data_IF_425406750268
#
_entry.id   IF_425406750268
#
_cell.length_a   1.000
_cell.length_b   1.000
_cell.length_c   1.000
_cell.angle_alpha   90.00
_cell.angle_beta   90.00
_cell.angle_gamma   90.00
#
_symmetry.space_group_name_H-M   'P 1'
#
loop_
_entity.id
_entity.type
_entity.pdbx_description
1 polymer ?
#
# COMPACT_ATOMS: atom_id res chain seq x y z
N UNK A 1 -33.34 60.01 30.54
CA UNK A 1 -33.07 59.60 28.99
C UNK A 1 -31.80 59.08 28.72
N UNK A 2 -31.42 58.12 28.75
CA UNK A 2 -32.01 56.66 27.54
C UNK A 2 -32.02 55.36 28.03
N UNK A 3 -32.83 54.88 27.72
CA UNK A 3 -32.77 53.38 28.44
C UNK A 3 -32.41 52.45 27.22
N UNK A 4 -31.72 51.20 27.88
CA UNK A 4 -31.10 50.40 27.46
C UNK A 4 -31.94 49.49 26.17
N UNK A 5 -31.94 49.26 25.37
CA UNK A 5 -32.90 48.18 24.38
C UNK A 5 -31.48 47.11 24.71
N UNK A 6 -31.99 46.00 24.50
CA UNK A 6 -31.25 44.38 24.89
C UNK A 6 -32.27 44.24 23.50
N UNK A 7 -31.61 43.46 22.18
CA UNK A 7 -32.35 42.69 21.32
C UNK A 7 -32.02 41.20 21.52
N UNK A 8 -33.01 40.61 21.72
CA UNK A 8 -32.86 38.58 21.83
C UNK A 8 -33.59 38.92 20.83
N UNK A 9 -32.09 38.08 19.40
CA UNK A 9 -33.34 37.50 18.62
C UNK A 9 -32.95 35.35 18.77
N UNK A 10 -34.58 35.31 18.94
CA UNK A 10 -34.52 33.81 18.96
C UNK A 10 -34.83 33.45 17.13
N UNK A 11 -33.89 32.60 16.40
CA UNK A 11 -34.24 32.17 15.69
C UNK A 11 -33.51 30.72 15.09
N UNK A 12 -35.00 29.94 15.11
CA UNK A 12 -34.74 28.44 14.62
C UNK A 12 -34.31 28.75 13.39
N UNK A 13 -33.67 27.51 13.63
CA UNK A 13 -33.93 26.55 12.10
C UNK A 13 -33.39 26.94 10.69
N UNK A 14 -32.05 26.16 9.54
CA UNK A 14 -32.52 25.35 8.72
C UNK A 14 -31.49 24.56 8.86
N UNK A 15 -30.74 23.53 9.02
CA UNK A 15 -29.95 22.47 8.08
C UNK A 15 -29.80 22.99 6.78
N UNK A 16 -28.91 23.25 5.91
CA UNK A 16 -28.49 23.03 4.96
C UNK A 16 -28.30 21.25 4.13
N UNK A 17 -29.57 21.05 4.02
CA UNK A 17 -29.00 19.78 2.96
C UNK A 17 -28.97 19.70 1.80
N UNK A 18 -27.44 18.99 1.33
CA UNK A 18 -27.23 20.13 -0.16
C UNK A 18 -28.12 18.67 -1.11
N UNK A 19 -28.71 19.31 -2.03
CA UNK A 19 -29.71 18.72 -2.84
C UNK A 19 -28.86 18.20 -4.34
N UNK A 20 -28.54 17.19 -4.94
CA UNK A 20 -28.20 16.40 -5.91
C UNK A 20 -28.30 16.94 -6.69
N UNK A 21 -27.73 17.53 -7.91
CA UNK A 21 -28.37 18.35 -8.93
C UNK A 21 -28.62 17.01 -9.87
N UNK A 22 -29.40 17.20 -10.60
CA UNK A 22 -29.81 16.37 -11.93
C UNK A 22 -29.38 16.31 -12.94
N UNK A 23 -28.12 16.42 -13.63
CA UNK A 23 -27.64 16.60 -14.75
C UNK A 23 -27.02 15.44 -15.38
N UNK A 24 -26.68 14.43 -15.42
CA UNK A 24 -26.03 12.83 -15.88
C UNK A 24 -26.88 11.74 -15.91
N UNK A 25 -28.31 11.21 -16.00
CA UNK A 25 -28.16 9.85 -16.51
C UNK A 25 -28.31 9.31 -17.65
N UNK A 26 -27.28 8.23 -18.17
CA UNK A 26 -27.67 7.94 -19.43
C UNK A 26 -28.81 6.57 -19.13
N UNK A 27 -29.70 6.68 -19.66
CA UNK A 27 -31.04 6.20 -20.24
C UNK A 27 -30.60 5.03 -21.13
N UNK A 28 -30.31 3.57 -20.11
CA UNK A 28 -29.82 2.94 -20.67
C UNK A 28 -31.82 2.37 -20.77
N UNK A 29 -32.23 2.27 -22.14
CA UNK A 29 -33.74 1.05 -21.98
C UNK A 29 -33.76 -0.39 -22.52
N UNK A 30 -33.94 -1.53 -21.97
CA UNK A 30 -34.10 -2.59 -22.00
C UNK A 30 -33.15 -3.63 -21.57
N UNK A 31 -33.93 -4.69 -20.79
CA UNK A 31 -33.74 -6.08 -20.11
C UNK A 31 -33.50 -5.77 -18.17
N UNK A 32 -34.79 -5.57 -18.24
CA UNK A 32 -35.37 -6.19 -16.77
C UNK A 32 -35.73 -7.86 -16.92
N UNK A 33 -35.33 -8.45 -16.76
CA UNK A 33 -36.11 -10.06 -16.29
C UNK A 33 -35.19 -10.03 -14.88
N UNK A 34 -36.07 -10.45 -14.02
CA UNK A 34 -36.65 -10.11 -12.62
C UNK A 34 -35.75 -11.49 -12.32
N UNK A 35 -34.11 -11.56 -11.55
CA UNK A 35 -33.28 -13.10 -11.03
C UNK A 35 -34.18 -12.70 -9.49
N UNK A 36 -34.68 -13.44 -8.92
CA UNK A 36 -35.50 -14.32 -7.92
C UNK A 36 -34.21 -13.99 -6.86
N UNK A 37 -34.34 -13.85 -5.55
CA UNK A 37 -33.33 -13.35 -4.42
C UNK A 37 -33.07 -14.89 -3.93
N UNK A 38 -31.86 -15.01 -4.32
CA UNK A 38 -30.89 -16.12 -3.79
C UNK A 38 -31.35 -16.34 -2.18
N UNK A 39 -32.23 -17.36 -1.86
CA UNK A 39 -32.18 -18.01 -0.51
C UNK A 39 -31.09 -18.82 -0.40
N UNK A 40 -30.34 -19.00 0.44
CA UNK A 40 -29.44 -19.16 1.07
C UNK A 40 -29.93 -20.69 2.01
N UNK A 41 -30.18 -22.10 1.82
CA UNK A 41 -30.48 -22.73 2.34
C UNK A 41 -30.07 -23.34 3.65
N UNK A 42 -28.99 -23.16 4.54
CA UNK A 42 -28.18 -23.42 5.13
C UNK A 42 -27.42 -22.14 5.83
N UNK A 43 -28.01 -21.53 7.33
CA UNK A 43 -26.96 -20.55 8.27
C UNK A 43 -26.10 -21.08 9.27
N UNK A 44 -25.50 -22.43 8.93
CA UNK A 44 -24.25 -22.97 9.48
C UNK A 44 -24.28 -23.95 8.75
N UNK A 45 -23.30 -23.79 7.77
CA UNK A 45 -22.84 -25.62 7.06
C UNK A 45 -21.78 -25.77 8.54
N UNK A 46 -21.86 -27.08 8.56
CA UNK A 46 -20.90 -28.26 9.56
C UNK A 46 -19.28 -28.43 8.88
N UNK A 47 -18.74 -27.87 9.10
CA UNK A 47 -17.31 -28.05 8.46
C UNK A 47 -16.71 -29.38 8.89
N UNK A 48 -16.95 -29.74 10.07
CA UNK A 48 -15.84 -30.20 11.26
C UNK A 48 -15.03 -31.71 10.02
N UNK A 49 -15.31 -32.49 9.09
CA UNK A 49 -15.15 -33.18 8.32
C UNK A 49 -14.45 -32.86 7.03
N UNK A 50 -14.18 -31.29 6.88
CA UNK A 50 -13.30 -30.83 5.70
C UNK A 50 -11.53 -31.35 6.09
N UNK A 51 -11.07 -32.00 5.18
CA UNK A 51 -9.83 -32.49 4.97
C UNK A 51 -8.75 -31.11 4.45
N UNK A 52 -9.08 -30.80 3.72
CA UNK A 52 -8.44 -28.86 3.74
C UNK A 52 -8.11 -28.22 5.09
N UNK A 53 -8.64 -28.77 5.88
CA UNK A 53 -8.15 -28.28 7.48
C UNK A 53 -7.46 -28.80 8.44
N UNK A 54 -6.59 -29.52 7.55
CA UNK A 54 -5.26 -30.21 8.16
C UNK A 54 -4.76 -28.48 9.35
N UNK A 55 -4.78 -28.70 11.05
CA UNK A 55 -4.30 -27.93 11.50
C UNK A 55 -2.72 -28.22 11.91
N UNK A 56 -1.73 -27.19 10.84
CA UNK A 56 -0.59 -27.39 10.95
C UNK A 56 -0.28 -26.35 12.22
N UNK A 57 -0.05 -26.51 12.89
CA UNK A 57 1.39 -25.43 14.26
C UNK A 57 0.38 -25.14 15.13
N UNK A 58 0.59 -25.54 16.58
CA UNK A 58 0.28 -25.17 17.62
C UNK A 58 1.38 -24.29 17.51
N UNK A 59 0.72 -22.49 17.62
CA UNK A 59 1.67 -21.27 17.62
C UNK A 59 1.72 -21.13 19.59
N UNK A 60 2.58 -21.56 19.95
CA UNK A 60 3.30 -21.19 21.10
C UNK A 60 3.29 -19.53 21.58
N UNK A 61 2.08 -19.29 22.72
CA UNK A 61 2.08 -18.60 23.41
C UNK A 61 2.21 -16.88 22.57
N UNK A 62 0.78 -15.93 22.49
CA UNK A 62 0.83 -14.78 22.61
C UNK A 62 0.71 -14.14 21.18
N UNK A 63 -0.40 -13.74 20.56
CA UNK A 63 -1.22 -12.74 20.80
C UNK A 63 -2.44 -12.91 20.47
N UNK A 64 -3.94 -12.77 21.30
CA UNK A 64 -4.99 -12.80 21.03
C UNK A 64 -5.23 -11.60 20.39
N UNK A 65 -5.23 -11.04 19.45
CA UNK A 65 -5.55 -9.82 18.69
C UNK A 65 -7.12 -10.19 18.69
N UNK A 66 -7.68 -9.29 19.67
CA UNK A 66 -9.40 -9.22 19.79
C UNK A 66 -10.06 -8.97 18.77
N UNK A 67 -10.67 -9.52 17.67
CA UNK A 67 -11.21 -8.29 16.14
C UNK A 67 -12.36 -7.97 17.02
N UNK A 68 -12.16 -6.49 16.83
CA UNK A 68 -12.93 -5.34 17.73
C UNK A 68 -13.59 -5.23 16.49
N UNK A 69 -15.33 -5.76 16.41
CA UNK A 69 -16.39 -5.88 15.55
C UNK A 69 -16.98 -4.30 15.72
N UNK A 70 -16.62 -3.25 16.55
CA UNK A 70 -16.82 -2.06 16.10
C UNK A 70 -15.85 -0.95 15.41
N UNK A 71 -14.55 -1.47 15.07
CA UNK A 71 -14.05 -0.83 13.81
C UNK A 71 -14.46 -1.33 12.85
N UNK A 72 -14.91 -2.90 12.34
CA UNK A 72 -15.46 -3.18 10.84
C UNK A 72 -16.65 -2.41 11.01
N UNK A 73 -17.89 -2.19 12.11
CA UNK A 73 -19.17 -1.63 11.85
C UNK A 73 -18.85 0.01 11.76
N UNK A 74 -17.33 0.73 12.17
CA UNK A 74 -17.58 1.88 12.29
C UNK A 74 -16.51 2.20 10.95
N UNK A 75 -16.64 1.65 9.91
CA UNK A 75 -15.70 2.19 8.85
C UNK A 75 -14.11 1.77 8.99
N UNK A 76 -14.01 1.49 10.13
CA UNK A 76 -12.09 1.46 10.19
C UNK A 76 -11.47 0.36 10.24
N UNK A 77 -11.84 -0.28 9.15
CA UNK A 77 -11.54 -1.57 8.99
C UNK A 77 -10.19 -1.03 7.99
N UNK A 78 -9.06 -1.62 9.12
CA UNK A 78 -7.51 -1.59 8.63
C UNK A 78 -7.54 -3.30 7.95
N UNK A 79 -7.78 -3.01 6.69
CA UNK A 79 -7.88 -4.04 6.24
C UNK A 79 -6.56 -5.24 6.64
N UNK A 80 -7.19 -6.82 7.24
CA UNK A 80 -6.12 -7.48 7.25
C UNK A 80 -4.80 -7.13 6.63
N UNK A 81 -4.34 -6.96 5.30
CA UNK A 81 -3.38 -6.29 4.62
C UNK A 81 -2.83 -5.33 5.58
N UNK A 82 -3.45 -3.97 5.81
CA UNK A 82 -2.87 -3.15 6.04
C UNK A 82 -2.33 -2.95 7.71
N UNK A 83 -2.79 -3.82 8.16
CA UNK A 83 -1.88 -4.28 9.51
C UNK A 83 -0.81 -5.04 9.52
N UNK A 84 -0.50 -5.86 8.49
CA UNK A 84 0.94 -6.50 8.22
C UNK A 84 1.63 -5.71 7.45
N UNK A 85 1.08 -4.59 6.88
CA UNK A 85 2.04 -3.60 6.66
C UNK A 85 2.87 -2.74 7.69
N UNK A 86 1.89 -2.53 8.59
CA UNK A 86 1.96 -1.32 10.03
C UNK A 86 2.67 -2.25 10.73
N UNK A 87 2.55 -3.78 10.88
CA UNK A 87 3.79 -4.76 11.96
C UNK A 87 4.97 -4.70 11.65
N UNK A 88 5.65 -4.59 10.10
CA UNK A 88 6.35 -4.50 9.42
C UNK A 88 7.39 -2.60 9.80
N UNK A 89 6.37 -1.72 9.43
CA UNK A 89 6.90 -0.57 9.46
C UNK A 89 7.25 -0.45 11.32
N UNK A 90 6.70 -0.56 12.02
CA UNK A 90 6.78 -0.61 13.18
C UNK A 90 7.84 -1.45 13.72
N UNK A 91 8.56 -2.82 13.06
CA UNK A 91 8.98 -3.57 13.51
C UNK A 91 10.86 -2.54 13.50
N UNK A 92 10.69 -1.90 11.96
CA UNK A 92 11.81 -1.37 11.56
C UNK A 92 12.07 0.40 11.78
N UNK A 93 10.57 0.61 12.75
CA UNK A 93 11.22 2.21 12.84
C UNK A 93 11.53 1.70 14.44
N UNK A 94 12.40 0.91 15.09
CA UNK A 94 12.68 0.87 16.39
C UNK A 94 12.56 1.08 17.59
N UNK A 95 13.02 2.12 18.36
CA UNK A 95 12.57 3.04 19.53
C UNK A 95 11.88 3.63 19.09
N UNK A 96 11.60 4.04 18.12
CA UNK A 96 10.38 5.38 17.95
C UNK A 96 9.35 4.59 17.48
N UNK A 97 7.93 4.39 17.74
CA UNK A 97 6.64 3.92 17.51
C UNK A 97 6.59 5.00 15.97
N UNK A 98 6.22 4.35 15.29
CA UNK A 98 5.97 4.54 13.75
C UNK A 98 4.84 5.46 13.66
N UNK A 99 4.78 6.54 13.24
CA UNK A 99 3.71 7.80 13.74
C UNK A 99 3.31 7.51 11.54
N UNK A 100 1.88 6.80 11.58
CA UNK A 100 1.70 6.34 10.21
C UNK A 100 1.11 7.85 9.84
N UNK A 101 0.42 9.37 10.93
CA UNK A 101 -0.39 9.79 10.73
C UNK A 101 0.44 10.92 10.25
N UNK A 102 1.64 10.88 10.12
CA UNK A 102 3.02 12.00 9.91
C UNK A 102 3.30 11.32 8.53
N UNK A 103 3.61 10.28 8.46
CA UNK A 103 4.10 9.60 7.12
C UNK A 103 3.09 9.34 5.72
N UNK A 104 1.94 8.58 6.47
CA UNK A 104 1.06 8.20 5.42
C UNK A 104 0.06 9.15 4.43
N UNK A 105 0.58 11.06 4.38
CA UNK A 105 -0.14 11.68 3.91
C UNK A 105 1.04 12.73 3.37
N UNK A 106 2.22 12.15 3.10
CA UNK A 106 3.51 12.54 2.75
C UNK A 106 4.00 12.93 1.62
N UNK A 107 4.32 13.75 0.85
CA UNK A 107 4.77 13.90 -0.79
C UNK A 107 3.68 13.75 -1.80
N UNK A 108 4.09 13.21 -3.01
CA UNK A 108 3.00 12.96 -3.89
C UNK A 108 2.44 11.38 -3.84
N UNK A 109 3.53 10.41 -3.04
CA UNK A 109 3.14 8.86 -3.51
C UNK A 109 3.28 8.10 -1.70
N UNK A 110 3.22 9.06 -1.08
CA UNK A 110 2.98 8.63 0.40
C UNK A 110 1.58 8.19 1.05
N UNK A 111 0.61 8.65 -0.30
CA UNK A 111 -0.67 8.47 -0.10
C UNK A 111 -1.63 7.08 0.54
N UNK A 112 -1.24 6.96 1.57
CA UNK A 112 -1.82 5.69 1.99
C UNK A 112 -2.86 5.70 2.81
N UNK A 113 -4.25 6.43 2.16
CA UNK A 113 -5.68 6.66 2.33
C UNK A 113 -5.92 6.37 1.33
N UNK A 114 -7.30 6.27 1.64
CA UNK A 114 -8.62 6.03 0.39
C UNK A 114 -9.10 4.74 0.49
N UNK A 115 -9.65 4.49 -0.60
CA UNK A 115 -10.49 2.88 -1.38
C UNK A 115 -9.53 2.46 -1.32
N UNK A 116 -8.22 2.15 -1.74
CA UNK A 116 -6.77 1.65 -1.83
C UNK A 116 -5.46 2.07 -1.83
N UNK A 117 -4.99 1.93 -0.64
CA UNK A 117 -4.32 3.11 0.17
C UNK A 117 -3.13 2.25 -0.08
N UNK A 118 -2.57 0.84 -0.69
CA UNK A 118 -1.58 0.34 -0.61
C UNK A 118 -1.22 0.31 -2.43
N UNK A 119 -2.51 -0.08 -3.40
CA UNK A 119 -2.09 -0.08 -4.72
C UNK A 119 -2.56 1.16 -5.59
N UNK A 120 -3.04 1.88 -5.03
CA UNK A 120 -2.70 3.66 -5.71
C UNK A 120 -1.59 3.61 -6.32
N UNK A 121 -1.65 3.88 -7.26
CA UNK A 121 -0.38 5.35 -7.76
C UNK A 121 -0.27 6.55 -7.28
N UNK A 122 0.62 7.18 -6.94
CA UNK A 122 1.33 8.39 -6.50
C UNK A 122 1.51 9.18 -8.10
N UNK A 123 1.31 10.56 -7.85
CA UNK A 123 2.02 11.74 -8.66
C UNK A 123 3.44 11.53 -8.97
N UNK A 124 4.49 11.91 -10.13
CA UNK A 124 5.82 12.46 -10.17
C UNK A 124 6.75 10.87 -9.85
N UNK A 125 7.76 12.26 -9.82
CA UNK A 125 9.22 11.03 -9.43
C UNK A 125 9.32 10.93 -7.86
N UNK A 126 8.40 11.54 -7.19
CA UNK A 126 8.72 11.73 -5.71
C UNK A 126 9.23 12.95 -5.41
N UNK A 127 8.46 14.23 -4.27
CA UNK A 127 9.04 15.14 -3.76
C UNK A 127 10.73 15.65 -3.31
N UNK A 128 11.00 14.09 -2.37
CA UNK A 128 11.80 14.31 -1.55
C UNK A 128 12.37 12.60 -1.51
N UNK A 129 13.61 12.55 -0.82
CA UNK A 129 14.09 11.05 -0.53
C UNK A 129 13.07 10.37 0.07
N UNK A 130 12.11 10.41 1.03
CA UNK A 130 10.96 10.02 1.65
C UNK A 130 10.15 9.62 0.90
N UNK A 131 9.52 10.70 0.30
CA UNK A 131 8.22 10.02 -1.05
C UNK A 131 9.12 9.30 -2.43
N UNK A 132 10.47 9.61 -2.69
CA UNK A 132 10.58 8.06 -3.25
C UNK A 132 10.66 7.02 -2.65
N UNK A 133 10.80 6.11 -1.65
CA UNK A 133 10.52 5.29 -1.19
C UNK A 133 9.37 4.74 -0.94
N UNK A 134 8.21 5.74 -0.84
CA UNK A 134 6.78 5.52 -1.27
C UNK A 134 6.50 5.17 -2.56
N UNK A 135 7.00 5.84 -3.51
CA UNK A 135 6.56 5.67 -5.20
C UNK A 135 7.57 4.11 -5.36
N UNK A 136 8.58 4.38 -4.51
CA UNK A 136 9.21 2.45 -4.86
C UNK A 136 8.75 1.94 -4.17
N UNK A 137 7.87 1.30 -3.17
CA UNK A 137 7.07 0.99 -2.77
C UNK A 137 5.65 0.52 -3.96
N UNK A 138 4.92 1.59 -4.28
CA UNK A 138 4.01 0.94 -4.97
C UNK A 138 4.66 0.64 -6.29
N UNK A 139 5.70 0.73 -6.90
CA UNK A 139 6.16 0.21 -8.08
C UNK A 139 6.49 -1.17 -7.85
N UNK A 140 7.04 -1.37 -7.08
CA UNK A 140 6.92 -2.91 -6.41
C UNK A 140 5.63 -3.77 -6.35
N UNK A 141 4.53 -2.84 -6.15
CA UNK A 141 3.53 -3.56 -5.82
C UNK A 141 2.58 -3.77 -7.47
N UNK A 142 2.64 -2.85 -7.61
CA UNK A 142 3.30 -2.74 -9.64
C UNK A 142 3.36 -4.02 -10.04
N UNK A 143 4.55 -4.25 -9.72
CA UNK A 143 5.51 -5.30 -10.44
C UNK A 143 4.82 -7.02 -9.49
N UNK A 144 4.76 -6.94 -8.52
CA UNK A 144 3.58 -8.03 -8.13
C UNK A 144 2.59 -8.12 -8.95
N UNK A 145 1.57 -7.14 -9.15
CA UNK A 145 0.62 -7.55 -9.88
C UNK A 145 0.69 -7.90 -11.54
N UNK A 146 1.67 -7.24 -12.19
CA UNK A 146 2.17 -7.94 -13.46
C UNK A 146 2.68 -8.96 -13.68
N UNK A 147 3.68 -9.52 -12.59
CA UNK A 147 3.98 -10.99 -12.27
C UNK A 147 3.30 -11.96 -12.09
N UNK A 148 1.97 -11.42 -11.44
CA UNK A 148 1.08 -13.04 -10.79
C UNK A 148 -0.62 -12.56 -11.14
N UNK A 149 -0.80 -11.72 -11.67
CA UNK A 149 -1.79 -11.27 -12.21
C UNK A 149 -2.82 -9.89 -11.62
N UNK A 150 -3.67 -9.24 -12.48
CA UNK A 150 -4.45 -8.37 -12.04
C UNK A 150 -5.15 -8.92 -10.29
N UNK A 151 -5.74 -9.67 -10.19
CA UNK A 151 -6.15 -9.89 -8.93
C UNK A 151 -4.99 -9.92 -7.66
N UNK A 152 -3.57 -9.68 -7.72
CA UNK A 152 -2.48 -9.34 -7.00
C UNK A 152 -2.63 -8.14 -6.63
N UNK A 153 -3.17 -8.15 -5.68
CA UNK A 153 -3.56 -6.70 -5.36
C UNK A 153 -3.28 -6.26 -3.65
N UNK A 154 -2.35 -5.63 -3.49
CA UNK A 154 -1.96 -5.43 -2.05
C UNK A 154 -3.25 -5.55 -0.50
N UNK A 155 -4.25 -4.76 -1.17
CA UNK A 155 -6.14 -4.45 -0.17
C UNK A 155 -6.51 -5.88 -0.41
N UNK A 156 -6.14 -6.85 -1.16
CA UNK A 156 -7.03 -8.47 -1.21
C UNK A 156 -6.24 -9.30 -0.87
N UNK A 157 -5.01 -9.43 -0.55
CA UNK A 157 -4.07 -10.43 -0.99
C UNK A 157 -3.25 -10.59 0.88
N UNK A 158 -3.69 -11.35 1.49
CA UNK A 158 -2.43 -11.70 2.75
C UNK A 158 -1.58 -12.90 2.91
N UNK A 159 -0.93 -12.43 3.17
CA UNK A 159 0.52 -13.83 3.26
C UNK A 159 1.07 -13.95 4.81
N UNK A 160 2.01 -14.91 4.70
CA UNK A 160 2.33 -15.63 5.81
C UNK A 160 2.90 -14.70 6.44
N UNK A 161 2.79 -14.32 8.06
CA UNK A 161 3.50 -13.26 9.21
C UNK A 161 4.53 -13.50 8.62
N UNK A 162 5.42 -12.73 8.39
CA UNK A 162 7.32 -12.59 8.46
C UNK A 162 7.54 -12.97 9.96
N UNK A 163 8.64 -13.97 9.38
CA UNK A 163 9.31 -14.94 10.81
C UNK A 163 10.46 -13.89 11.23
N UNK A 164 10.57 -13.77 12.50
CA UNK A 164 11.94 -12.92 12.56
C UNK A 164 13.37 -14.02 12.91
N UNK A 165 14.39 -13.34 12.13
CA UNK A 165 15.75 -14.31 12.34
C UNK A 165 16.55 -13.14 12.44
N UNK A 166 17.58 -13.90 13.11
CA UNK A 166 18.64 -13.34 13.47
C UNK A 166 19.97 -13.32 12.63
N UNK A 167 20.46 -12.71 12.15
CA UNK A 167 21.78 -12.77 10.62
C UNK A 167 22.98 -12.20 11.06
N UNK A 168 24.14 -12.65 11.25
CA UNK A 168 25.37 -11.77 10.89
C UNK A 168 25.38 -10.68 9.44
N UNK A 169 25.57 -9.27 9.78
CA UNK A 169 25.69 -8.77 8.51
C UNK A 169 27.18 -8.59 8.37
N UNK A 170 27.96 -7.88 7.31
CA UNK A 170 28.70 -8.11 7.11
C UNK A 170 30.26 -8.10 7.68
N UNK A 171 29.83 -7.19 9.02
CA UNK A 171 30.91 -6.59 9.87
C UNK A 171 30.91 -7.53 10.89
N UNK A 172 30.25 -8.87 10.92
CA UNK A 172 30.20 -9.66 12.14
C UNK A 172 28.87 -9.36 13.01
N UNK A 173 28.19 -8.38 13.20
CA UNK A 173 27.35 -8.32 13.51
C UNK A 173 25.98 -8.74 13.50
N UNK A 174 25.52 -9.06 14.73
CA UNK A 174 23.91 -9.51 15.01
C UNK A 174 22.78 -8.70 14.72
N UNK A 175 22.23 -8.66 13.31
CA UNK A 175 21.25 -8.12 13.31
C UNK A 175 19.82 -8.94 13.09
N UNK A 176 18.49 -8.58 13.64
CA UNK A 176 17.84 -8.92 13.50
C UNK A 176 16.46 -7.93 12.70
N UNK A 177 16.26 -9.80 11.62
CA UNK A 177 15.42 -9.15 10.19
C UNK A 177 14.27 -9.95 10.35
N UNK A 178 13.08 -9.59 9.69
CA UNK A 178 11.87 -10.14 9.32
C UNK A 178 12.23 -10.75 7.81
N UNK A 179 11.76 -11.55 7.36
CA UNK A 179 11.72 -13.21 6.32
C UNK A 179 10.57 -13.63 6.40
N UNK A 180 10.08 -13.34 4.57
CA UNK A 180 8.57 -13.89 4.24
C UNK A 180 8.84 -14.62 4.66
N UNK A 181 7.23 -15.53 4.14
CA UNK A 181 7.43 -17.55 4.07
C UNK A 181 6.74 -17.95 3.46
N UNK A 182 5.84 -17.38 2.32
CA UNK A 182 5.18 -17.80 1.29
C UNK A 182 5.88 -18.21 -0.14
N UNK A 183 5.94 -19.42 -0.51
CA UNK A 183 6.37 -20.41 -1.68
C UNK A 183 6.98 -18.99 -2.44
N UNK A 184 8.64 -19.34 -2.87
CA UNK A 184 8.90 -18.07 -4.17
C UNK A 184 7.51 -18.34 -5.43
N UNK A 185 7.94 -16.94 -6.04
CA UNK A 185 6.58 -16.72 -7.41
C UNK A 185 5.69 -17.00 -7.16
N UNK A 186 4.99 -16.61 -6.07
CA UNK A 186 3.88 -16.69 -5.23
C UNK A 186 3.00 -14.74 -5.08
N UNK A 187 2.09 -14.46 -5.85
CA UNK A 187 1.71 -13.46 -4.84
C UNK A 187 2.41 -12.77 -3.24
N UNK A 188 1.53 -13.42 -2.82
CA UNK A 188 1.95 -13.40 -1.30
C UNK A 188 3.32 -13.12 -0.59
N UNK A 189 3.99 -13.96 -1.77
CA UNK A 189 5.42 -13.48 -1.55
C UNK A 189 5.87 -12.49 -2.04
N UNK A 190 5.56 -12.20 -3.39
CA UNK A 190 5.81 -10.51 -3.86
C UNK A 190 5.76 -9.46 -2.87
N UNK A 191 3.99 -9.47 -2.88
CA UNK A 191 3.42 -8.38 -1.78
C UNK A 191 4.25 -8.51 -0.53
N UNK A 192 4.60 -8.93 0.19
CA UNK A 192 5.28 -9.38 1.40
C UNK A 192 6.99 -9.07 1.39
N UNK A 193 7.11 -8.93 0.25
CA UNK A 193 8.76 -8.69 -0.15
C UNK A 193 9.00 -7.12 -0.44
N UNK A 194 7.84 -6.78 -0.92
CA UNK A 194 7.72 -5.07 -1.25
C UNK A 194 7.16 -4.33 -0.24
N UNK A 195 6.44 -4.78 0.90
CA UNK A 195 6.53 -4.59 2.24
C UNK A 195 7.47 -4.40 3.05
N UNK A 196 8.40 -5.97 3.25
CA UNK A 196 9.67 -6.02 3.79
C UNK A 196 10.13 -4.55 3.72
N UNK A 197 10.99 -4.59 2.11
CA UNK A 197 11.54 -3.53 1.70
C UNK A 197 11.17 -2.89 2.24
N UNK A 198 10.16 -2.03 1.81
CA UNK A 198 9.64 -0.93 1.94
C UNK A 198 9.90 -0.05 3.21
N UNK A 199 9.03 -1.01 4.32
CA UNK A 199 9.64 -0.69 6.13
C UNK A 199 11.45 -0.60 5.98
N UNK A 200 11.83 -1.01 5.56
CA UNK A 200 13.29 -1.35 5.79
C UNK A 200 13.66 -0.01 5.17
N UNK A 201 13.67 0.43 4.27
CA UNK A 201 14.16 1.38 3.07
C UNK A 201 13.14 3.13 3.61
N UNK A 202 11.91 3.07 4.53
CA UNK A 202 11.53 4.22 4.98
C UNK A 202 11.71 4.27 6.21
N UNK A 203 12.36 3.21 7.27
CA UNK A 203 12.75 4.01 7.64
C UNK A 203 14.56 4.04 8.36
N UNK A 204 15.00 3.64 7.45
CA UNK A 204 16.49 4.71 7.17
C UNK A 204 16.16 5.98 6.73
N UNK A 205 15.18 6.85 6.00
CA UNK A 205 15.39 7.43 5.62
C UNK A 205 14.05 8.78 6.41
N UNK A 206 13.30 8.11 7.10
CA UNK A 206 12.21 8.74 7.64
C UNK A 206 12.45 9.44 8.81
N UNK A 207 13.62 9.77 9.58
CA UNK A 207 13.95 10.51 10.67
C UNK A 207 14.68 11.79 10.25
N UNK A 208 14.95 11.80 8.98
CA UNK A 208 16.07 12.58 8.48
C UNK A 208 15.85 13.38 7.15
N UNK A 209 14.76 12.84 6.65
CA UNK A 209 14.20 13.61 5.43
C UNK A 209 13.10 13.91 6.03
N UNK A 210 12.56 13.90 6.59
CA UNK A 210 10.58 14.19 6.96
C UNK A 210 11.04 15.53 6.85
N UNK A 211 10.29 16.23 6.27
CA UNK A 211 10.01 17.90 5.77
C UNK A 211 8.57 18.27 5.61
N UNK A 212 8.08 19.07 7.17
CA UNK A 212 6.71 19.51 7.60
C UNK A 212 6.00 20.01 6.17
N UNK A 213 6.29 20.67 5.79
CA UNK A 213 6.15 21.59 4.04
C UNK A 213 5.67 20.24 3.32
N UNK A 214 6.00 19.21 3.06
CA UNK A 214 5.55 18.06 2.47
C UNK A 214 4.31 17.08 3.06
N UNK A 215 4.50 17.07 4.10
CA UNK A 215 3.14 16.59 4.95
C UNK A 215 1.90 17.27 4.89
N UNK A 216 1.00 16.43 4.63
CA UNK A 216 -0.54 17.03 4.08
C UNK A 216 -0.28 17.69 2.65
N UNK A 217 0.49 18.36 1.82
CA UNK A 217 0.55 19.12 0.83
C UNK A 217 -0.43 18.62 -0.04
N UNK A 218 -1.00 17.88 -0.55
CA UNK A 218 -1.93 17.58 -1.20
C UNK A 218 -3.50 17.41 -0.85
N UNK A 219 -4.04 17.78 0.95
CA UNK A 219 -4.98 18.38 0.79
C UNK A 219 -5.13 19.75 0.68
N UNK A 220 -4.04 20.29 1.15
CA UNK A 220 -3.91 22.13 1.57
C UNK A 220 -3.97 22.49 -0.19
N UNK A 221 -3.82 21.98 -1.20
CA UNK A 221 -3.26 21.93 -2.50
C UNK A 221 -4.46 22.45 -3.94
N UNK A 222 -5.07 22.83 -4.82
CA UNK A 222 -5.78 22.20 -5.60
C UNK A 222 -4.81 21.79 -6.62
N UNK A 223 -6.04 21.45 -7.78
CA UNK A 223 -5.43 20.64 -8.75
C UNK A 223 -4.00 21.22 -9.69
N UNK A 224 -4.13 22.36 -10.27
CA UNK A 224 -3.32 23.03 -10.80
C UNK A 224 -1.71 22.89 -9.88
N UNK A 225 -1.94 23.31 -8.13
CA UNK A 225 -0.68 23.35 -7.57
C UNK A 225 -0.23 22.10 -7.61
N UNK A 226 -1.27 21.02 -7.42
CA UNK A 226 -0.58 19.30 -7.50
C UNK A 226 0.34 19.06 -8.66
N UNK A 227 -0.24 19.38 -9.81
CA UNK A 227 0.38 19.33 -11.03
C UNK A 227 1.71 20.04 -11.24
N UNK A 228 2.14 21.00 -10.37
CA UNK A 228 3.10 21.50 -10.80
C UNK A 228 3.94 21.16 -10.01
N UNK A 229 3.54 20.95 -8.36
CA UNK A 229 4.34 20.02 -7.45
C UNK A 229 4.63 18.73 -7.70
N UNK A 230 3.25 17.88 -8.00
CA UNK A 230 3.84 16.51 -8.35
C UNK A 230 4.00 15.92 -10.06
N UNK A 231 4.74 17.06 -10.91
CA UNK A 231 5.09 16.49 -11.78
C UNK A 231 5.08 15.21 -12.30
N UNK A 232 4.70 14.63 -13.29
CA UNK A 232 4.88 13.95 -14.11
C UNK A 232 5.73 14.47 -15.33
N UNK A 233 7.13 13.80 -15.26
CA UNK A 233 8.41 13.75 -15.97
C UNK A 233 7.86 13.14 -17.45
N UNK A 234 8.37 13.99 -18.25
CA UNK A 234 7.60 13.80 -20.08
C UNK A 234 7.58 12.10 -20.31
N UNK A 235 6.93 11.79 -20.73
CA UNK A 235 7.11 10.30 -21.49
C UNK A 235 8.07 9.93 -22.37
N UNK A 236 9.43 9.80 -21.88
CA UNK A 236 10.52 9.47 -21.88
C UNK A 236 10.14 8.59 -23.55
N UNK A 237 10.72 8.89 -24.50
CA UNK A 237 10.50 8.29 -25.87
C UNK A 237 10.68 7.04 -26.08
N UNK A 238 12.04 6.30 -24.88
CA UNK A 238 12.10 5.22 -25.03
C UNK A 238 12.45 4.88 -23.58
N UNK A 239 10.92 4.51 -23.34
CA UNK A 239 11.12 4.02 -22.02
C UNK A 239 10.71 2.50 -21.65
N UNK A 240 11.50 1.43 -22.27
CA UNK A 240 11.26 -0.11 -21.72
C UNK A 240 11.07 -0.11 -20.29
N UNK A 241 10.41 0.07 -20.03
CA UNK A 241 9.43 -0.30 -18.73
C UNK A 241 9.54 -1.61 -18.15
N UNK A 242 10.37 -2.35 -17.29
CA UNK A 242 10.31 -4.03 -16.55
C UNK A 242 10.41 -3.82 -15.31
N UNK A 243 9.85 -5.28 -14.74
CA UNK A 243 10.07 -5.43 -13.93
C UNK A 243 11.28 -6.16 -13.33
N UNK A 244 12.18 -6.45 -12.23
CA UNK A 244 13.38 -7.15 -11.80
C UNK A 244 13.17 -7.35 -10.56
N UNK A 245 12.75 -9.15 -10.45
CA UNK A 245 12.78 -9.53 -9.15
C UNK A 245 11.32 -9.76 -8.88
N UNK A 246 11.04 -10.14 -7.65
CA UNK A 246 9.79 -10.92 -6.93
C UNK A 246 9.22 -12.03 -6.65
N UNK A 247 10.68 -13.14 -6.86
CA UNK A 247 10.03 -14.54 -6.95
C UNK A 247 10.69 -14.39 -4.85
N UNK A 248 11.95 -14.07 -4.65
CA UNK A 248 12.08 -14.37 -3.14
C UNK A 248 13.06 -12.90 -2.58
N UNK A 249 12.66 -11.84 -3.58
CA UNK A 249 12.86 -10.54 -3.22
C UNK A 249 12.09 -9.48 -4.06
N UNK A 250 11.76 -8.15 -2.91
CA UNK A 250 11.34 -6.78 -3.50
C UNK A 250 11.84 -6.85 -4.85
N UNK A 251 10.38 -6.75 -6.25
CA UNK A 251 10.37 -5.93 -7.68
C UNK A 251 10.83 -5.04 -7.67
N UNK A 252 11.44 -4.70 -8.50
CA UNK A 252 12.20 -3.46 -9.08
C UNK A 252 11.60 -2.83 -10.47
N UNK A 253 10.94 -1.90 -10.44
CA UNK A 253 10.73 -1.34 -11.89
C UNK A 253 12.57 -0.43 -12.00
N UNK A 254 12.98 -0.83 -13.66
CA UNK A 254 13.59 -0.33 -14.45
C UNK A 254 13.75 -0.18 -15.90
N UNK A 255 14.18 0.70 -16.23
CA UNK A 255 14.18 0.59 -17.63
C UNK A 255 15.44 -0.06 -18.57
N UNK A 256 15.04 -1.07 -19.07
CA UNK A 256 15.70 -1.88 -19.79
C UNK A 256 16.63 -1.70 -21.00
N UNK A 257 15.94 -0.46 -21.80
CA UNK A 257 16.59 0.60 -22.48
C UNK A 257 17.62 0.95 -22.19
N UNK A 258 17.63 1.46 -21.13
CA UNK A 258 19.02 2.35 -20.25
C UNK A 258 20.02 1.60 -20.23
N UNK A 259 21.73 1.95 -20.93
CA UNK A 259 22.64 1.21 -20.87
C UNK A 259 23.19 0.59 -19.74
N UNK A 260 23.20 1.31 -18.58
CA UNK A 260 23.67 1.16 -17.34
C UNK A 260 22.04 0.68 -16.54
N UNK A 261 21.36 0.02 -16.52
CA UNK A 261 20.50 -0.87 -16.37
C UNK A 261 20.08 -2.02 -16.59
N UNK A 262 20.19 -3.34 -15.50
CA UNK A 262 19.99 -4.47 -15.72
C UNK A 262 19.24 -5.56 -15.04
N UNK A 263 18.89 -6.36 -15.37
CA UNK A 263 18.01 -7.04 -14.90
C UNK A 263 19.04 -8.36 -14.32
N UNK A 264 19.27 -8.56 -13.47
CA UNK A 264 20.52 -9.79 -13.36
C UNK A 264 19.93 -10.43 -12.31
N UNK A 265 20.01 -12.03 -12.09
CA UNK A 265 19.51 -12.84 -10.69
C UNK A 265 18.86 -11.90 -9.43
N UNK A 266 17.47 -11.74 -10.45
CA UNK A 266 16.58 -11.15 -9.90
C UNK A 266 16.60 -9.72 -9.08
N UNK A 267 18.04 -8.77 -9.54
CA UNK A 267 18.14 -7.61 -9.06
C UNK A 267 18.75 -6.54 -10.23
N UNK A 268 18.74 -5.39 -9.65
CA UNK A 268 18.92 -4.58 -10.73
C UNK A 268 20.40 -4.32 -10.64
N UNK A 269 21.07 -4.17 -11.28
CA UNK A 269 22.44 -3.75 -11.30
C UNK A 269 22.94 -2.93 -12.42
N UNK A 270 23.84 -1.87 -12.31
CA UNK A 270 24.64 -1.37 -12.95
C UNK A 270 25.62 -2.26 -14.46
N UNK A 271 25.90 -3.10 -14.19
CA UNK A 271 26.64 -4.28 -15.03
C UNK A 271 25.87 -5.15 -15.29
N UNK A 272 26.28 -5.74 -16.40
CA UNK A 272 25.42 -7.85 -16.70
C UNK A 272 27.21 -8.69 -16.14
N UNK A 273 28.12 -7.59 -16.01
CA UNK A 273 29.54 -8.70 -15.65
C UNK A 273 29.83 -9.14 -14.65
N UNK A 274 29.80 -10.81 -14.65
CA UNK A 274 29.98 -11.60 -13.37
C UNK A 274 28.62 -11.98 -13.20
N UNK A 275 27.87 -11.72 -13.95
CA UNK A 275 26.25 -12.85 -13.80
C UNK A 275 25.81 -13.40 -15.04
N UNK A 276 25.51 -14.44 -14.59
CA UNK A 276 25.62 -16.07 -15.53
C UNK A 276 23.81 -15.58 -16.02
N UNK A 277 22.75 -15.51 -15.28
CA UNK A 277 21.25 -14.96 -15.68
C UNK A 277 21.03 -13.66 -15.72
N UNK A 278 21.41 -12.83 -16.70
CA UNK A 278 20.46 -11.22 -16.77
C UNK A 278 19.90 -11.43 -18.25
N UNK A 279 18.67 -10.33 -18.45
CA UNK A 279 17.63 -10.46 -18.53
C UNK A 279 18.10 -9.63 -20.18
N UNK A 280 17.76 -9.97 -21.33
CA UNK A 280 18.39 -9.17 -22.46
C UNK A 280 18.08 -8.07 -22.89
N UNK A 281 18.75 -7.10 -23.13
CA UNK A 281 18.10 -5.67 -23.61
C UNK A 281 17.68 -6.09 -25.06
N UNK A 282 16.66 -4.86 -25.45
CA UNK A 282 15.62 -5.33 -26.75
C UNK A 282 16.26 -4.12 -27.25
#
# INVERSE_FOLDING_TARGET
MKLLSVFVFIGETQAAVMSPNPAFVPKVKGFHKLLKPFVNPNPNPDYSNDPAFDPAFEDEEGDKEEYNVFDFLAGRMQTRRYSQLMQLMQFYTLDETFDADKYWNYGCNCMIHGDRPLSDMGTGPGVDRLDRKCREYKLCQQCARAQHGDMCIGEFISYRRPRTRTILNDLGVEETHKVCRDAPDTCERALCECDLQFAKDHAKVSLVAFDPAHHNMLYNANAQEISEMCVRGAKDGDADRRCCGGSDNAARVYNNAHPNQFCCAGQVTETSDGFTDCVAKT
#
